data_IF_700572987651
#
_entry.id   IF_700572987651
#
_cell.length_a   1.000
_cell.length_b   1.000
_cell.length_c   1.000
_cell.angle_alpha   90.00
_cell.angle_beta   90.00
_cell.angle_gamma   90.00
#
_symmetry.space_group_name_H-M   'P 1'
#
loop_
_entity.id
_entity.type
_entity.pdbx_description
1 polymer ?
#
# COMPACT_ATOMS: atom_id res chain seq x y z
N UNK A 1 2.20 9.53 20.13
CA UNK A 1 0.99 8.57 20.64
C UNK A 1 0.39 7.59 19.87
N UNK A 2 -0.15 6.39 19.74
CA UNK A 2 -0.84 5.84 18.71
C UNK A 2 -2.57 6.57 18.57
N UNK A 3 -2.94 6.89 17.86
CA UNK A 3 -4.58 7.34 17.96
C UNK A 3 -5.45 6.17 17.84
N UNK A 4 -6.19 5.97 18.79
CA UNK A 4 -7.32 4.83 19.19
C UNK A 4 -8.67 5.09 18.66
N UNK A 5 -8.80 4.73 17.19
CA UNK A 5 -10.24 4.86 16.94
C UNK A 5 -11.33 3.66 17.01
N UNK A 6 -12.45 3.76 18.08
CA UNK A 6 -13.18 2.74 18.30
C UNK A 6 -14.20 2.36 17.16
N UNK A 7 -14.29 1.44 16.54
CA UNK A 7 -15.99 1.30 15.87
C UNK A 7 -16.54 0.02 16.41
N UNK A 8 -17.76 0.14 16.63
CA UNK A 8 -18.68 -0.15 16.72
C UNK A 8 -19.77 -0.39 15.42
N UNK A 9 -20.05 -1.90 15.39
CA UNK A 9 -20.37 -2.56 14.21
C UNK A 9 -22.19 -3.26 14.76
N UNK A 10 -23.11 -3.29 14.34
CA UNK A 10 -24.31 -3.77 15.39
C UNK A 10 -25.14 -4.34 14.16
N UNK A 11 -25.26 -5.45 14.29
CA UNK A 11 -26.29 -6.16 13.07
C UNK A 11 -27.72 -6.43 14.31
N UNK A 12 -28.25 -5.81 13.16
CA UNK A 12 -29.71 -6.59 13.97
C UNK A 12 -30.74 -7.29 12.92
N UNK A 13 -30.52 -8.54 12.79
CA UNK A 13 -31.04 -9.51 12.14
C UNK A 13 -31.94 -11.08 13.31
N UNK A 14 -32.61 -12.05 12.50
CA UNK A 14 -32.85 -13.33 13.29
C UNK A 14 -31.17 -14.15 13.52
N UNK A 15 -31.28 -14.75 14.31
CA UNK A 15 -29.94 -15.40 15.40
C UNK A 15 -29.71 -16.42 13.99
N UNK A 16 -30.39 -16.75 12.80
CA UNK A 16 -29.41 -17.72 12.02
C UNK A 16 -28.99 -16.54 11.19
N UNK A 17 -29.34 -15.70 10.54
CA UNK A 17 -28.92 -14.38 9.42
C UNK A 17 -27.82 -13.71 10.69
N UNK A 18 -27.64 -13.79 11.91
CA UNK A 18 -26.33 -12.99 12.51
C UNK A 18 -25.43 -14.33 12.52
N UNK A 19 -25.55 -15.24 12.36
CA UNK A 19 -24.36 -16.35 12.89
C UNK A 19 -23.92 -16.89 11.12
N UNK A 20 -24.80 -16.58 10.62
CA UNK A 20 -23.70 -16.50 8.76
C UNK A 20 -23.37 -15.48 8.59
N UNK A 21 -23.56 -13.76 8.87
CA UNK A 21 -23.03 -12.77 9.06
C UNK A 21 -21.74 -12.70 9.68
N UNK A 22 -21.55 -13.23 10.79
CA UNK A 22 -20.26 -13.88 12.26
C UNK A 22 -19.33 -14.58 11.48
N UNK A 23 -19.75 -15.62 10.96
CA UNK A 23 -18.44 -16.33 10.12
C UNK A 23 -18.43 -16.28 8.95
N UNK A 24 -18.79 -15.68 8.20
CA UNK A 24 -18.28 -15.17 7.21
C UNK A 24 -17.17 -13.58 7.01
N UNK A 25 -17.95 -12.72 8.10
CA UNK A 25 -16.47 -12.10 8.61
C UNK A 25 -15.47 -12.56 9.70
N UNK A 26 -15.65 -13.93 10.10
CA UNK A 26 -15.03 -14.07 10.56
C UNK A 26 -13.41 -14.80 10.09
N UNK A 27 -12.10 -14.00 10.68
CA UNK A 27 -10.72 -14.18 10.28
C UNK A 27 -10.03 -14.66 11.11
N UNK A 28 -8.79 -14.96 10.91
CA UNK A 28 -7.16 -15.32 11.61
C UNK A 28 -6.72 -13.88 11.74
N UNK A 29 -5.68 -13.59 12.56
CA UNK A 29 -5.04 -12.68 12.50
C UNK A 29 -3.42 -13.48 12.20
N UNK A 30 -2.61 -12.85 10.86
CA UNK A 30 -1.60 -13.45 10.21
C UNK A 30 -0.51 -13.70 11.45
N UNK A 31 -0.13 -12.94 11.87
CA UNK A 31 0.83 -12.88 13.11
C UNK A 31 1.06 -13.99 14.15
N UNK A 32 -0.45 -14.28 14.63
CA UNK A 32 0.13 -15.12 16.08
C UNK A 32 -1.80 -16.07 15.79
N UNK A 33 -1.89 -16.00 14.67
CA UNK A 33 -3.52 -16.80 14.68
C UNK A 33 -4.62 -16.88 15.78
N UNK A 34 -4.12 -15.73 16.05
CA UNK A 34 -5.77 -15.60 17.22
C UNK A 34 -6.76 -15.16 16.15
N UNK A 35 -8.01 -15.20 17.31
CA UNK A 35 -8.96 -15.08 15.89
C UNK A 35 -9.73 -13.81 15.68
N UNK A 36 -9.51 -13.54 14.35
CA UNK A 36 -10.31 -11.94 14.60
C UNK A 36 -11.88 -12.08 14.01
N UNK A 37 -12.43 -11.38 14.77
CA UNK A 37 -14.11 -10.75 14.62
C UNK A 37 -14.34 -10.24 13.59
N UNK A 38 -13.78 -9.58 12.82
CA UNK A 38 -14.44 -8.99 11.29
C UNK A 38 -12.99 -9.10 10.54
N UNK A 39 -12.84 -9.61 9.45
CA UNK A 39 -11.72 -9.12 8.57
C UNK A 39 -12.10 -8.82 7.36
N UNK A 40 -12.05 -7.86 7.27
CA UNK A 40 -11.89 -6.94 6.26
C UNK A 40 -11.44 -7.56 4.72
N UNK A 41 -10.91 -8.46 4.84
CA UNK A 41 -10.23 -8.87 3.57
C UNK A 41 -11.08 -10.25 2.83
N UNK A 42 -12.03 -10.66 3.85
CA UNK A 42 -13.31 -11.42 3.34
C UNK A 42 -14.47 -10.69 2.58
N UNK A 43 -14.99 -9.39 3.00
CA UNK A 43 -15.39 -8.66 2.47
C UNK A 43 -14.79 -7.78 0.79
N UNK A 44 -13.71 -7.17 1.11
CA UNK A 44 -13.34 -6.46 0.00
C UNK A 44 -11.58 -6.97 -0.26
N UNK A 45 -11.27 -8.12 -0.18
CA UNK A 45 -9.79 -8.41 -0.58
C UNK A 45 -8.70 -7.65 -1.22
N UNK A 46 -7.69 -7.69 -0.70
CA UNK A 46 -6.43 -6.57 -1.09
C UNK A 46 -5.68 -7.19 -1.54
N UNK A 47 -5.79 -6.33 -2.85
CA UNK A 47 -4.80 -6.99 -4.17
C UNK A 47 -3.65 -7.18 -3.55
N UNK A 48 -2.83 -8.24 -3.63
CA UNK A 48 -1.16 -8.82 -3.74
C UNK A 48 -0.61 -7.32 -3.71
N UNK A 49 -0.49 -6.80 -4.91
CA UNK A 49 0.27 -5.42 -5.42
C UNK A 49 0.48 -4.88 -4.72
N UNK A 50 -0.91 -4.62 -3.70
CA UNK A 50 -0.73 -3.44 -2.79
C UNK A 50 -0.15 -4.37 -1.77
N UNK A 51 0.37 -5.29 -1.32
CA UNK A 51 1.36 -5.90 -0.30
C UNK A 51 3.00 -5.84 -0.55
N UNK A 52 3.07 -4.46 0.12
CA UNK A 52 4.72 -4.00 -0.34
C UNK A 52 4.76 -2.89 0.44
N UNK A 53 6.13 -3.14 1.48
CA UNK A 53 6.52 -2.38 2.35
C UNK A 53 6.14 -0.65 2.02
N UNK A 54 5.41 0.28 2.97
CA UNK A 54 5.67 1.85 2.44
C UNK A 54 7.18 2.46 2.68
N UNK A 55 7.88 2.36 1.65
CA UNK A 55 9.41 2.98 2.07
C UNK A 55 9.43 4.23 1.54
N UNK A 56 10.69 4.93 1.81
CA UNK A 56 11.58 6.20 1.10
C UNK A 56 11.67 5.99 -0.34
N UNK A 57 12.67 4.61 -0.21
CA UNK A 57 12.95 4.29 -1.52
C UNK A 57 12.22 4.27 -2.46
N UNK A 58 10.38 3.61 -2.51
CA UNK A 58 9.55 3.72 -3.17
C UNK A 58 9.09 4.99 -3.61
N UNK A 59 9.06 5.85 -2.78
CA UNK A 59 8.64 7.06 -2.81
C UNK A 59 9.81 7.85 -3.82
N UNK A 60 11.22 7.79 -3.58
CA UNK A 60 12.12 8.22 -4.26
C UNK A 60 12.16 8.08 -5.64
N UNK A 61 11.80 6.34 -5.54
CA UNK A 61 11.94 5.71 -7.19
C UNK A 61 10.95 6.39 -8.10
N UNK A 62 9.96 6.41 -7.57
CA UNK A 62 8.54 7.20 -8.26
C UNK A 62 8.75 8.64 -8.66
N UNK A 63 9.20 9.18 -7.81
CA UNK A 63 9.86 10.49 -8.07
C UNK A 63 10.59 10.81 -9.00
N UNK A 64 11.46 9.86 -8.98
CA UNK A 64 12.48 9.80 -10.11
C UNK A 64 12.16 9.48 -11.96
N UNK A 65 11.01 8.80 -11.50
CA UNK A 65 10.05 7.92 -13.05
C UNK A 65 9.44 9.35 -13.50
N UNK A 66 8.73 9.86 -12.58
CA UNK A 66 7.89 10.64 -12.75
C UNK A 66 8.49 12.24 -13.57
N UNK A 67 9.77 11.98 -12.90
CA UNK A 67 10.71 13.52 -13.36
C UNK A 67 11.14 13.31 -14.78
N UNK A 68 11.75 11.68 -14.80
CA UNK A 68 12.20 11.87 -15.90
C UNK A 68 11.15 12.04 -17.11
N UNK A 69 10.14 11.45 -16.79
CA UNK A 69 8.74 11.53 -18.12
C UNK A 69 8.62 13.01 -18.53
N UNK A 70 9.00 14.28 -17.86
CA UNK A 70 9.04 15.32 -17.75
C UNK A 70 9.97 16.61 -18.48
N UNK A 71 10.31 15.53 -19.47
CA UNK A 71 11.57 16.62 -20.43
C UNK A 71 10.46 17.22 -21.43
N UNK A 72 11.29 18.99 -21.26
CA UNK A 72 12.56 19.14 -20.43
C UNK A 72 12.42 19.91 -19.01
N UNK A 73 13.43 19.25 -18.00
CA UNK A 73 13.33 19.02 -16.85
C UNK A 73 12.93 20.87 -16.21
N UNK A 74 11.87 21.24 -16.00
CA UNK A 74 11.49 22.63 -15.23
C UNK A 74 11.68 22.87 -13.93
N UNK A 75 11.75 21.89 -13.38
CA UNK A 75 11.86 22.33 -11.45
C UNK A 75 13.22 22.03 -10.83
N UNK A 76 13.64 22.78 -10.48
CA UNK A 76 14.66 22.32 -9.34
C UNK A 76 14.68 20.92 -8.93
N UNK A 77 13.29 20.19 -7.83
CA UNK A 77 13.30 19.45 -7.65
C UNK A 77 13.40 18.43 -8.21
N UNK A 78 13.00 18.37 -9.64
CA UNK A 78 13.20 17.32 -10.82
C UNK A 78 15.16 16.46 -10.72
N UNK A 79 15.69 17.94 -10.89
CA UNK A 79 16.84 17.77 -10.68
C UNK A 79 17.36 17.53 -9.43
N UNK A 80 17.50 17.82 -8.48
CA UNK A 80 17.36 17.13 -7.13
C UNK A 80 17.45 15.59 -7.47
N UNK A 81 16.13 15.15 -7.64
CA UNK A 81 15.93 14.34 -7.59
C UNK A 81 16.28 12.76 -7.96
N UNK A 82 16.93 13.08 -9.61
CA UNK A 82 17.44 12.68 -10.36
C UNK A 82 18.71 12.21 -10.21
N UNK A 83 19.51 13.61 -9.58
CA UNK A 83 20.73 13.71 -9.08
C UNK A 83 21.16 12.75 -8.27
N UNK A 84 20.08 12.58 -6.98
CA UNK A 84 20.18 11.68 -5.77
C UNK A 84 20.27 10.25 -6.19
N UNK A 85 18.96 9.56 -7.12
CA UNK A 85 19.19 8.09 -7.50
C UNK A 85 20.21 8.23 -8.52
N UNK A 86 20.69 8.93 -9.45
CA UNK A 86 21.96 8.73 -10.25
C UNK A 86 23.54 8.46 -9.28
N UNK A 87 23.08 8.76 -8.29
CA UNK A 87 24.69 9.04 -7.22
C UNK A 87 24.39 7.46 -6.54
N UNK A 88 23.41 6.78 -6.39
CA UNK A 88 23.14 5.67 -5.85
C UNK A 88 24.46 4.47 -6.28
N UNK A 89 24.42 3.85 -5.62
CA UNK A 89 25.16 2.70 -5.95
C UNK A 89 24.26 1.80 -6.88
N UNK A 90 24.64 0.75 -7.98
CA UNK A 90 24.21 0.28 -9.05
C UNK A 90 22.87 -0.60 -8.39
N UNK A 91 23.12 -1.49 -7.24
CA UNK A 91 22.16 -2.05 -6.69
C UNK A 91 20.76 -1.32 -6.21
N UNK A 92 21.37 -0.72 -5.17
CA UNK A 92 20.29 0.35 -4.14
C UNK A 92 19.40 1.16 -5.38
N UNK A 93 19.87 1.69 -6.96
CA UNK A 93 18.81 2.40 -7.93
C UNK A 93 18.51 1.55 -8.67
N UNK A 94 18.77 -0.01 -8.48
CA UNK A 94 17.96 -1.20 -9.41
C UNK A 94 16.63 -1.37 -8.24
N UNK A 95 16.91 -1.35 -7.30
CA UNK A 95 15.70 -1.57 -6.28
C UNK A 95 14.89 -0.48 -6.44
N UNK A 96 15.88 0.83 -5.64
CA UNK A 96 14.68 2.19 -6.03
C UNK A 96 13.94 2.30 -7.24
N UNK A 97 14.80 1.94 -8.67
CA UNK A 97 13.57 2.03 -9.61
C UNK A 97 12.49 1.27 -9.70
N UNK A 98 12.88 -0.39 -9.01
CA UNK A 98 11.75 -1.36 -9.43
C UNK A 98 10.88 -1.20 -8.33
N UNK A 99 11.30 -0.74 -7.30
CA UNK A 99 9.93 0.05 -6.12
C UNK A 99 9.04 1.48 -6.77
N UNK A 100 9.88 2.15 -6.80
CA UNK A 100 9.41 3.46 -7.67
C UNK A 100 8.12 2.69 -8.89
N UNK A 101 8.39 1.80 -9.54
CA UNK A 101 7.60 1.57 -10.95
C UNK A 101 6.68 1.06 -10.28
N UNK A 102 6.78 0.01 -9.16
CA UNK A 102 5.97 -1.01 -8.58
C UNK A 102 4.96 -0.21 -8.27
N UNK A 103 5.38 1.62 -7.32
CA UNK A 103 4.19 2.36 -7.25
C UNK A 103 3.74 2.84 -7.73
N UNK A 104 4.22 3.64 -9.05
CA UNK A 104 3.40 3.81 -10.25
C UNK A 104 2.55 2.83 -10.70
N UNK A 105 2.84 2.19 -10.93
CA UNK A 105 1.55 0.91 -11.09
C UNK A 105 0.96 0.58 -10.42
N UNK A 106 0.53 0.59 -9.19
CA UNK A 106 -0.29 0.51 -7.80
C UNK A 106 -1.25 1.93 -7.76
N UNK A 107 -0.35 2.75 -8.05
CA UNK A 107 -1.71 3.99 -8.38
C UNK A 107 -2.53 4.33 -9.55
N UNK A 108 -1.94 3.34 -10.79
CA UNK A 108 -2.37 3.66 -11.74
C UNK A 108 -3.78 2.55 -11.56
N UNK A 109 -3.70 2.06 -10.86
CA UNK A 109 -4.29 0.43 -11.34
C UNK A 109 -5.93 1.30 -9.86
N UNK A 110 -5.06 1.09 -8.64
CA UNK A 110 -6.17 1.23 -7.44
C UNK A 110 -6.01 2.54 -7.18
N UNK A 111 -5.15 3.62 -6.96
CA UNK A 111 -5.12 4.84 -6.91
C UNK A 111 -4.01 5.10 -5.65
N UNK A 112 -3.42 4.03 -4.97
CA UNK A 112 -2.50 3.98 -4.26
C UNK A 112 -1.64 3.25 -4.40
N UNK A 113 -0.12 3.42 -3.26
CA UNK A 113 1.61 2.90 -4.11
C UNK A 113 1.10 1.30 -2.97
N UNK A 114 0.68 1.19 -2.04
CA UNK A 114 1.18 0.65 -1.32
C UNK A 114 -0.49 0.27 -0.59
#
# INVERSE_FOLDING_TARGET
MPNHVTNRLEINADRETVQKVLNFLRGENEEDGTPCYIDFNRIIPMPEELLIEASSRGRQGMEYLVAMQRKPFNSPNDLKVIQQVEELQEETRKEVLQMGASYLSNIEKYGYPT
#
